data_IF_113425236329
#
_entry.id   IF_113425236329
#
_cell.length_a   1.000
_cell.length_b   1.000
_cell.length_c   1.000
_cell.angle_alpha   90.00
_cell.angle_beta   90.00
_cell.angle_gamma   90.00
#
_symmetry.space_group_name_H-M   'P 1'
#
loop_
_entity.id
_entity.type
_entity.pdbx_description
1 polymer ?
#
# COMPACT_ATOMS: atom_id res chain seq x y z
N UNK A 1 11.19 -2.98 32.53
CA UNK A 1 10.88 -3.74 31.46
C UNK A 1 10.56 -5.23 31.39
N UNK A 2 9.10 -5.13 31.02
CA UNK A 2 8.69 -6.65 31.18
C UNK A 2 9.55 -7.08 30.44
N UNK A 3 10.02 -8.66 30.79
CA UNK A 3 10.90 -9.38 30.22
C UNK A 3 9.73 -10.68 30.02
N UNK A 4 8.49 -10.91 30.33
CA UNK A 4 8.09 -11.67 30.40
C UNK A 4 7.15 -12.75 29.18
N UNK A 5 8.33 -12.77 28.40
CA UNK A 5 7.78 -13.50 27.44
C UNK A 5 8.55 -14.98 26.73
N UNK A 6 7.89 -15.59 25.87
CA UNK A 6 8.43 -17.02 25.32
C UNK A 6 10.26 -17.24 25.22
N UNK A 7 10.51 -17.17 25.56
CA UNK A 7 11.84 -17.40 25.42
C UNK A 7 12.64 -17.84 24.07
N UNK A 8 11.61 -18.95 24.26
CA UNK A 8 12.23 -19.79 22.85
C UNK A 8 11.63 -19.58 21.45
N UNK A 9 10.35 -18.04 21.27
CA UNK A 9 10.13 -17.46 20.35
C UNK A 9 11.23 -16.94 19.09
N UNK A 10 11.37 -17.36 18.18
CA UNK A 10 12.30 -16.60 17.21
C UNK A 10 11.53 -15.37 16.74
N UNK A 11 11.70 -14.50 17.18
CA UNK A 11 11.34 -12.68 16.39
C UNK A 11 12.20 -12.51 14.99
N UNK A 12 11.36 -12.32 14.01
CA UNK A 12 12.43 -11.87 13.15
C UNK A 12 12.65 -10.73 12.84
N UNK A 13 14.49 -10.61 12.27
CA UNK A 13 14.33 -9.57 12.19
C UNK A 13 13.64 -8.24 11.64
N UNK A 14 13.97 -7.00 11.86
CA UNK A 14 13.60 -5.30 10.79
C UNK A 14 13.65 -5.72 9.12
N UNK A 15 14.71 -6.32 8.90
CA UNK A 15 14.99 -6.80 7.74
C UNK A 15 14.38 -7.30 6.84
N UNK A 16 13.94 -8.57 7.64
CA UNK A 16 13.27 -9.68 7.02
C UNK A 16 12.44 -9.57 6.99
N UNK A 17 10.85 -8.52 8.05
CA UNK A 17 9.95 -8.37 8.03
C UNK A 17 10.02 -7.42 6.85
N UNK A 18 11.06 -6.61 6.44
CA UNK A 18 10.77 -5.32 5.36
C UNK A 18 10.88 -6.20 4.57
N UNK A 19 12.01 -7.14 3.95
CA UNK A 19 12.21 -7.25 2.75
C UNK A 19 10.88 -8.58 2.81
N UNK A 20 10.40 -9.39 3.80
CA UNK A 20 9.13 -10.19 3.13
C UNK A 20 7.59 -9.61 3.13
N UNK A 21 7.41 -8.11 3.73
CA UNK A 21 6.35 -7.20 3.39
C UNK A 21 6.79 -6.78 1.98
N UNK A 22 7.63 -6.47 1.45
CA UNK A 22 7.98 -5.65 0.22
C UNK A 22 7.49 -7.14 -0.95
N UNK A 23 7.91 -7.85 -0.57
CA UNK A 23 7.75 -9.36 -1.63
C UNK A 23 5.91 -8.95 -1.81
N UNK A 24 5.57 -9.63 -0.50
CA UNK A 24 3.91 -9.98 -0.30
C UNK A 24 3.37 -8.29 -1.23
N UNK A 25 3.96 -7.41 -1.17
CA UNK A 25 2.90 -6.03 -1.22
C UNK A 25 3.39 -6.37 -3.18
N UNK A 26 4.51 -6.64 -3.60
CA UNK A 26 4.66 -6.90 -5.11
C UNK A 26 4.05 -8.00 -5.57
N UNK A 27 3.53 -8.84 -5.12
CA UNK A 27 2.55 -10.17 -5.46
C UNK A 27 1.19 -10.02 -5.01
N UNK A 28 1.05 -8.75 -4.07
CA UNK A 28 -0.40 -9.03 -4.29
C UNK A 28 -0.73 -8.01 -4.64
N UNK A 29 -0.49 -6.72 -5.54
CA UNK A 29 -0.44 -5.62 -6.57
C UNK A 29 -0.51 -6.21 -7.63
N UNK A 30 -0.04 -7.20 -8.22
CA UNK A 30 0.10 -8.38 -9.29
C UNK A 30 -1.40 -9.10 -9.91
N UNK A 31 -1.82 -9.39 -8.63
CA UNK A 31 -2.82 -9.85 -8.52
C UNK A 31 -4.30 -9.32 -8.10
N UNK A 32 -3.94 -7.74 -7.57
CA UNK A 32 -5.13 -6.94 -7.41
C UNK A 32 -5.24 -6.44 -8.65
N UNK A 33 -4.19 -6.32 -9.69
CA UNK A 33 -4.00 -5.89 -11.07
C UNK A 33 -4.59 -6.02 -11.77
N UNK A 34 -4.62 -8.02 -11.88
CA UNK A 34 -4.99 -8.62 -12.86
C UNK A 34 -6.56 -8.92 -12.71
N UNK A 35 -7.01 -8.82 -11.14
CA UNK A 35 -8.27 -9.01 -10.60
C UNK A 35 -9.18 -7.84 -11.04
N UNK A 36 -8.88 -6.53 -10.66
CA UNK A 36 -9.51 -5.50 -11.12
C UNK A 36 -9.74 -5.17 -13.20
N UNK A 37 -8.44 -5.48 -13.26
CA UNK A 37 -9.03 -5.84 -15.13
C UNK A 37 -9.12 -7.00 -15.65
N UNK A 38 -9.43 -7.69 -15.02
CA UNK A 38 -10.69 -9.15 -15.45
C UNK A 38 -11.77 -8.80 -14.87
N UNK A 39 -12.36 -7.53 -14.34
CA UNK A 39 -13.38 -7.90 -13.36
C UNK A 39 -14.54 -6.82 -14.04
N UNK A 40 -15.86 -7.84 -14.04
CA UNK A 40 -16.87 -7.50 -15.12
C UNK A 40 -17.86 -6.44 -15.03
N UNK A 41 -17.74 -5.84 -13.68
CA UNK A 41 -18.28 -4.60 -12.92
C UNK A 41 -17.81 -3.37 -13.28
N UNK A 42 -18.78 -2.28 -12.18
CA UNK A 42 -18.21 -1.37 -12.33
C UNK A 42 -17.20 -1.23 -10.88
N UNK A 43 -16.33 0.02 -11.43
CA UNK A 43 -14.58 0.33 -10.43
C UNK A 43 -14.92 1.89 -10.36
N UNK A 44 -15.05 2.16 -9.33
CA UNK A 44 -15.06 3.35 -8.77
C UNK A 44 -13.86 4.08 -8.10
N UNK A 45 -12.95 5.21 -8.57
CA UNK A 45 -11.69 5.21 -8.28
C UNK A 45 -11.72 6.55 -7.53
N UNK A 46 -11.21 6.50 -5.85
CA UNK A 46 -10.91 7.63 -5.13
C UNK A 46 -9.63 7.82 -4.69
N UNK A 47 -9.50 9.22 -4.70
CA UNK A 47 -7.93 9.96 -4.50
C UNK A 47 -8.13 10.71 -3.55
N UNK A 48 -7.43 10.28 -2.43
CA UNK A 48 -7.68 11.30 -1.22
C UNK A 48 -5.96 11.88 -1.21
N UNK A 49 -5.92 13.21 -0.88
CA UNK A 49 -4.39 13.92 -0.81
C UNK A 49 -4.43 15.13 0.51
N UNK A 50 -3.17 14.83 0.83
CA UNK A 50 -3.13 15.15 2.46
C UNK A 50 -1.84 15.52 2.64
N UNK A 51 -1.32 16.57 3.65
CA UNK A 51 -0.59 16.98 4.12
C UNK A 51 0.09 16.53 5.56
N UNK A 52 0.85 15.77 5.82
CA UNK A 52 1.34 15.03 6.80
C UNK A 52 1.71 16.17 7.93
N UNK A 53 1.81 15.77 9.16
CA UNK A 53 2.07 16.79 10.47
C UNK A 53 4.05 17.30 10.23
N UNK A 54 4.59 16.37 8.90
CA UNK A 54 6.05 16.49 8.82
C UNK A 54 5.97 17.12 7.54
N UNK A 55 5.05 17.94 7.10
CA UNK A 55 5.36 18.75 5.98
C UNK A 55 5.30 18.03 4.53
N UNK A 56 5.41 16.73 4.55
CA UNK A 56 5.02 15.89 3.44
C UNK A 56 3.78 16.05 2.78
N UNK A 57 3.65 16.17 1.74
CA UNK A 57 2.38 15.58 0.89
C UNK A 57 2.58 14.26 0.26
N UNK A 58 1.16 13.83 0.31
CA UNK A 58 0.87 12.40 0.16
C UNK A 58 -0.61 12.58 -0.95
N UNK A 59 -0.43 11.60 -1.52
CA UNK A 59 -1.89 10.65 -1.98
C UNK A 59 -1.97 9.39 -2.22
N UNK A 60 -3.16 9.24 -1.59
CA UNK A 60 -3.73 7.73 -1.88
C UNK A 60 -4.96 7.46 -2.76
N UNK A 61 -4.50 6.31 -3.18
CA UNK A 61 -5.43 5.87 -4.28
C UNK A 61 -5.99 4.45 -4.11
N UNK A 62 -7.41 4.77 -4.08
CA UNK A 62 -8.26 3.55 -3.35
C UNK A 62 -9.67 3.21 -4.38
N UNK A 63 -9.34 1.71 -4.60
CA UNK A 63 -10.58 1.39 -5.55
C UNK A 63 -12.36 0.73 -4.75
N UNK A 64 -12.98 1.08 -5.40
CA UNK A 64 -14.40 0.72 -4.59
C UNK A 64 -15.22 -0.10 -5.87
N UNK A 65 -15.62 -0.90 -5.44
CA UNK A 65 -16.59 -2.07 -6.58
C UNK A 65 -17.41 -2.68 -5.61
N UNK A 66 -18.77 -2.95 -6.16
CA UNK A 66 -19.41 -4.20 -5.30
C UNK A 66 -19.07 -5.78 -5.55
N UNK A 67 -19.07 -6.52 -4.98
CA UNK A 67 -18.70 -8.09 -5.26
C UNK A 67 -19.78 -9.19 -4.11
N UNK A 68 -20.56 -9.68 -5.14
CA UNK A 68 -21.83 -10.54 -4.69
C UNK A 68 -22.92 -9.51 -4.21
N UNK A 69 -23.01 -8.16 -3.80
CA UNK A 69 -24.64 -7.65 -3.52
C UNK A 69 -23.57 -6.83 -2.02
N UNK A 70 -21.85 -7.07 -2.05
CA UNK A 70 -21.09 -6.00 -0.88
C UNK A 70 -20.21 -5.18 -1.23
N UNK A 71 -20.01 -4.23 -1.00
CA UNK A 71 -19.17 -3.34 -1.48
C UNK A 71 -17.91 -3.63 -0.50
N UNK A 72 -17.01 -4.05 -2.26
CA UNK A 72 -15.51 -4.03 -1.25
C UNK A 72 -14.77 -2.38 -1.41
N UNK A 73 -13.82 -2.62 -0.91
CA UNK A 73 -13.00 -0.72 -0.72
C UNK A 73 -11.41 -1.31 -0.64
N UNK A 74 -10.48 -1.06 -1.57
CA UNK A 74 -9.63 -1.48 -1.29
C UNK A 74 -8.36 -0.25 -1.11
N UNK A 75 -7.42 -0.10 -0.62
CA UNK A 75 -6.11 1.12 -0.70
C UNK A 75 -5.35 0.44 -1.70
N UNK A 76 -4.67 1.08 -3.32
CA UNK A 76 -4.00 0.50 -4.26
C UNK A 76 -3.04 1.03 -3.79
N UNK A 77 -2.41 2.36 -3.21
CA UNK A 77 -1.17 2.76 -2.96
C UNK A 77 -1.11 4.17 -2.61
N UNK A 78 -0.13 4.34 -1.71
CA UNK A 78 0.20 5.94 -0.98
C UNK A 78 1.29 6.09 -1.46
N UNK A 79 1.43 7.71 -2.13
CA UNK A 79 2.77 7.93 -2.82
C UNK A 79 2.95 9.63 -2.33
N UNK A 80 4.44 9.48 -1.88
CA UNK A 80 4.72 10.65 -1.00
C UNK A 80 4.99 11.90 -2.28
N UNK A 81 4.25 12.90 -2.48
CA UNK A 81 3.90 13.69 -3.98
C UNK A 81 5.81 14.43 -4.06
N UNK A 82 6.88 14.41 -4.88
CA UNK A 82 7.19 15.05 -4.68
C UNK A 82 7.03 16.74 -5.08
N UNK A 83 8.36 17.08 -4.29
CA UNK A 83 8.84 18.94 -3.92
C UNK A 83 8.98 19.24 -5.41
N UNK A 84 8.28 20.63 -5.34
CA UNK A 84 8.63 21.53 -6.24
C UNK A 84 10.15 21.90 -6.32
N UNK A 85 10.83 21.44 -7.45
CA UNK A 85 12.71 21.52 -7.88
C UNK A 85 12.90 20.23 -7.74
N UNK A 86 12.66 18.91 -7.56
CA UNK A 86 13.49 17.52 -7.28
C UNK A 86 13.20 17.15 -8.41
N UNK A 87 12.79 17.50 -9.98
CA UNK A 87 12.80 16.79 -10.99
C UNK A 87 13.83 15.67 -11.63
N UNK A 88 15.12 15.63 -10.65
CA UNK A 88 16.69 14.91 -11.16
C UNK A 88 15.91 13.26 -10.65
N UNK A 89 15.26 12.90 -10.15
CA UNK A 89 15.19 11.36 -10.17
C UNK A 89 14.03 10.91 -9.44
N UNK A 90 13.16 11.15 -10.86
CA UNK A 90 11.97 9.67 -10.45
C UNK A 90 11.85 9.07 -11.53
N UNK A 91 12.58 8.09 -11.25
CA UNK A 91 12.90 6.48 -11.85
C UNK A 91 11.87 5.92 -10.91
N UNK A 92 10.73 5.28 -11.65
CA UNK A 92 9.23 4.59 -11.09
C UNK A 92 10.06 3.20 -10.83
N UNK A 93 9.98 2.71 -9.73
CA UNK A 93 10.29 1.81 -9.24
C UNK A 93 8.93 0.86 -9.10
#
# INVERSE_FOLDING_TARGET
LMKTGHPAYYIPSRWTVSRDVHLVFAQTRNRIATMLQKYNGKLSFTTDAWTSPNHRAFIAFSVHLEHNGVPLSMPLDVVEVARVGDARTSHCV
#
